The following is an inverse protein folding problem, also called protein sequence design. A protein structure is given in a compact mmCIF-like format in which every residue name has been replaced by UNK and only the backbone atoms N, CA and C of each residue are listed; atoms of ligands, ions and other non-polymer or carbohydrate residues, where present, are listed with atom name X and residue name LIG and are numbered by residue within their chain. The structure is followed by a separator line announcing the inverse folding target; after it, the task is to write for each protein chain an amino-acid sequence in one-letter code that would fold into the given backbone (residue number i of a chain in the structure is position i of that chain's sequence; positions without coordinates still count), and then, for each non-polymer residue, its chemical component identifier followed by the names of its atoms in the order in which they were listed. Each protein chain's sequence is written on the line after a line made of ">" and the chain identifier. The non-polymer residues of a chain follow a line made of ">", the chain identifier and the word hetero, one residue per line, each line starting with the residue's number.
data_IF_640116153320
#
_entry.id   IF_640116153320
#
_cell.length_a   1.000
_cell.length_b   1.000
_cell.length_c   1.000
_cell.angle_alpha   90.00
_cell.angle_beta   90.00
_cell.angle_gamma   90.00
#
_symmetry.space_group_name_H-M   'P 1'
#
loop_
_entity.id
_entity.type
_entity.pdbx_description
1 polymer ?
#
# COMPACT_ATOMS: atom_id res chain seq x y z
N UNK A 1 32.07 8.64 0.51
CA UNK A 1 33.16 7.63 1.63
C UNK A 1 34.33 7.21 0.80
N UNK A 2 34.37 6.91 -0.36
CA UNK A 2 35.13 6.82 -1.56
C UNK A 2 36.37 7.52 -1.76
N UNK A 3 35.88 8.87 -1.92
CA UNK A 3 36.71 9.81 -1.73
C UNK A 3 37.98 10.21 -0.37
N UNK A 4 37.18 9.50 0.57
CA UNK A 4 38.02 9.74 2.18
C UNK A 4 38.90 8.25 1.98
N UNK A 5 38.73 7.39 1.87
CA UNK A 5 39.08 6.13 2.16
C UNK A 5 39.80 5.88 0.86
N UNK A 6 39.73 5.55 -0.01
CA UNK A 6 40.33 5.62 -1.24
C UNK A 6 41.41 6.81 -2.44
N UNK A 7 40.61 7.76 -2.24
CA UNK A 7 41.53 9.27 -2.50
C UNK A 7 40.62 9.26 -4.52
N UNK A 8 39.62 8.37 -4.54
CA UNK A 8 39.29 8.88 -5.79
C UNK A 8 38.79 10.44 -5.91
N UNK A 9 39.61 10.68 -7.05
CA UNK A 9 39.57 12.27 -7.22
C UNK A 9 37.78 12.74 -8.01
N UNK A 10 37.66 13.97 -8.39
CA UNK A 10 36.81 14.45 -9.30
C UNK A 10 37.19 14.13 -10.45
N UNK A 11 36.22 13.54 -11.74
CA UNK A 11 37.01 12.70 -12.74
C UNK A 11 37.09 11.82 -12.93
N UNK A 12 37.49 11.07 -11.30
CA UNK A 12 37.75 9.89 -12.55
C UNK A 12 37.71 8.60 -13.25
N UNK A 13 38.02 7.98 -13.87
CA UNK A 13 37.09 6.94 -14.99
C UNK A 13 37.07 5.53 -13.84
N UNK A 14 35.85 5.58 -13.35
CA UNK A 14 35.53 4.21 -13.15
C UNK A 14 35.17 3.21 -14.45
N UNK A 15 35.44 1.67 -14.16
CA UNK A 15 34.98 0.80 -14.53
C UNK A 15 33.98 -0.23 -14.17
N UNK A 16 32.97 -0.41 -14.44
CA UNK A 16 31.96 -1.72 -14.43
C UNK A 16 32.35 -2.59 -14.73
N UNK A 17 33.10 -3.73 -14.17
CA UNK A 17 32.74 -5.48 -15.20
C UNK A 17 32.51 -6.68 -14.25
N UNK A 18 31.57 -7.26 -14.99
CA UNK A 18 31.40 -8.44 -14.53
C UNK A 18 32.59 -9.32 -13.98
N UNK A 19 32.01 -9.57 -12.47
CA UNK A 19 33.23 -10.19 -12.16
C UNK A 19 33.30 -12.26 -12.59
N UNK A 20 34.42 -12.50 -13.24
CA UNK A 20 34.12 -13.90 -13.54
C UNK A 20 34.43 -15.09 -12.57
N UNK A 21 34.73 -14.61 -11.92
CA UNK A 21 35.35 -15.89 -10.60
C UNK A 21 34.41 -15.41 -9.19
N UNK A 22 33.01 -15.67 -8.59
CA UNK A 22 32.83 -15.84 -7.07
C UNK A 22 33.91 -16.23 -5.80
N UNK A 23 34.68 -15.25 -5.78
CA UNK A 23 35.38 -15.70 -4.30
C UNK A 23 33.63 -15.15 -3.78
N UNK A 24 33.41 -16.41 -3.15
CA UNK A 24 31.94 -16.76 -1.72
C UNK A 24 32.38 -16.49 -0.86
N UNK A 25 32.65 -14.93 -0.17
CA UNK A 25 32.77 -14.39 0.97
C UNK A 25 32.77 -12.93 0.98
N UNK A 26 32.56 -12.36 0.08
CA UNK A 26 32.24 -10.88 -0.19
C UNK A 26 30.99 -10.51 -0.19
N UNK A 27 29.74 -11.42 -0.86
CA UNK A 27 28.88 -10.58 -1.26
C UNK A 27 27.39 -11.74 -0.64
N UNK A 28 27.51 -12.23 0.32
CA UNK A 28 26.90 -12.65 1.34
C UNK A 28 26.12 -11.88 2.15
N UNK A 29 27.18 -11.02 2.88
CA UNK A 29 26.26 -9.62 3.93
C UNK A 29 25.48 -8.51 2.86
N UNK A 30 25.03 -9.14 1.93
CA UNK A 30 24.13 -7.95 0.93
C UNK A 30 22.44 -8.08 0.92
N UNK A 31 22.45 -9.45 0.58
CA UNK A 31 21.45 -10.30 0.07
C UNK A 31 20.45 -11.22 0.95
N UNK A 32 21.11 -11.39 2.48
CA UNK A 32 20.48 -12.76 3.23
C UNK A 32 19.77 -11.92 4.33
N UNK A 33 18.69 -10.85 3.97
CA UNK A 33 17.82 -10.55 4.89
C UNK A 33 16.72 -11.57 4.97
N UNK A 34 17.19 -12.76 4.93
CA UNK A 34 16.38 -14.03 5.66
C UNK A 34 17.11 -15.39 5.32
N UNK A 35 18.00 -14.86 6.96
CA UNK A 35 18.42 -16.43 7.38
C UNK A 35 19.20 -16.60 8.39
N UNK A 36 19.11 -16.98 9.47
CA UNK A 36 20.05 -16.65 10.86
C UNK A 36 21.05 -17.44 10.89
N UNK A 37 22.35 -16.89 10.77
CA UNK A 37 23.77 -17.40 11.00
C UNK A 37 23.95 -16.60 12.11
N UNK A 38 23.49 -17.82 13.52
CA UNK A 38 24.31 -17.56 14.56
C UNK A 38 25.28 -18.45 14.39
N UNK A 39 26.34 -18.20 15.01
CA UNK A 39 27.89 -18.62 14.76
C UNK A 39 28.33 -17.61 13.30
N UNK A 40 28.72 -16.62 13.60
CA UNK A 40 30.38 -15.95 13.75
C UNK A 40 30.08 -14.26 13.26
N UNK A 41 31.38 -14.13 14.67
CA UNK A 41 31.76 -13.27 14.91
C UNK A 41 31.17 -11.88 14.21
N UNK A 42 30.36 -10.90 15.08
CA UNK A 42 29.35 -9.46 14.60
C UNK A 42 30.67 -8.55 14.57
N UNK A 43 30.78 -8.62 13.38
CA UNK A 43 31.87 -7.30 12.77
C UNK A 43 30.63 -6.54 12.87
N UNK A 44 30.79 -5.53 14.13
CA UNK A 44 30.43 -3.98 13.89
C UNK A 44 30.79 -3.18 12.88
N UNK A 45 30.46 -3.44 11.68
CA UNK A 45 30.29 -2.40 10.37
C UNK A 45 29.24 -1.42 10.43
N UNK A 46 29.73 -0.23 10.38
CA UNK A 46 29.09 0.97 10.28
C UNK A 46 29.58 1.83 9.25
N UNK A 47 28.73 2.85 8.31
CA UNK A 47 29.18 3.92 7.56
C UNK A 47 29.10 4.74 7.79
N UNK A 48 28.21 5.82 7.88
CA UNK A 48 28.39 7.42 8.72
C UNK A 48 27.81 7.55 10.40
N UNK A 49 27.57 6.10 10.82
CA UNK A 49 26.50 6.55 12.05
C UNK A 49 27.37 5.23 13.12
N UNK A 50 27.59 5.03 13.75
CA UNK A 50 27.98 3.91 14.82
C UNK A 50 26.39 3.76 15.66
N UNK A 51 26.58 2.66 15.67
CA UNK A 51 25.11 1.80 16.16
C UNK A 51 25.43 2.77 18.26
N UNK A 52 23.98 2.46 18.56
CA UNK A 52 23.87 3.75 20.17
C UNK A 52 24.30 3.05 21.42
N UNK A 53 24.50 1.42 21.01
CA UNK A 53 24.71 0.35 22.26
C UNK A 53 25.95 0.66 22.66
N UNK A 54 26.73 1.11 21.78
CA UNK A 54 27.98 1.41 22.33
C UNK A 54 28.66 2.76 23.10
N UNK A 55 27.42 3.73 22.90
CA UNK A 55 27.47 4.99 23.61
C UNK A 55 27.32 5.07 24.91
N UNK A 56 25.84 4.47 25.48
CA UNK A 56 25.22 3.78 26.84
C UNK A 56 26.48 3.87 28.07
N UNK A 57 27.70 2.64 27.63
CA UNK A 57 28.22 2.56 28.60
C UNK A 57 29.31 3.45 29.08
N UNK A 58 29.68 4.74 28.34
CA UNK A 58 30.07 5.70 28.85
C UNK A 58 30.02 6.74 29.60
N UNK A 59 28.20 7.24 29.27
CA UNK A 59 27.97 8.75 29.85
C UNK A 59 26.72 8.83 30.84
N UNK A 60 26.88 8.08 31.34
CA UNK A 60 25.36 7.69 32.68
C UNK A 60 25.44 8.60 33.52
N UNK A 61 26.53 9.70 33.42
CA UNK A 61 26.81 10.64 35.05
C UNK A 61 27.04 11.76 34.21
N UNK A 62 26.21 12.66 33.69
CA UNK A 62 25.99 14.18 34.26
C UNK A 62 25.12 14.95 32.89
N UNK A 63 24.89 14.48 31.63
CA UNK A 63 24.35 15.45 30.62
C UNK A 63 22.91 16.01 30.32
N UNK A 64 22.25 15.21 31.04
CA UNK A 64 20.63 15.24 30.89
C UNK A 64 19.95 16.40 29.83
N UNK A 65 19.76 17.43 30.63
CA UNK A 65 19.53 18.72 29.83
C UNK A 65 20.21 19.24 28.79
N UNK A 66 21.24 19.46 28.90
CA UNK A 66 22.42 19.69 27.46
C UNK A 66 22.32 18.76 26.34
N UNK A 67 21.89 17.36 26.80
CA UNK A 67 21.76 16.20 25.76
C UNK A 67 20.28 17.04 24.88
N UNK A 68 19.19 16.73 25.78
CA UNK A 68 17.54 16.87 25.36
C UNK A 68 17.94 18.73 24.45
N UNK A 69 18.38 19.50 25.07
CA UNK A 69 18.71 20.54 24.00
C UNK A 69 19.14 20.69 22.54
N UNK A 70 20.71 19.72 22.72
CA UNK A 70 21.12 19.23 21.36
C UNK A 70 20.58 18.11 20.37
N UNK A 71 19.86 17.17 21.06
CA UNK A 71 18.96 16.16 20.68
C UNK A 71 17.39 17.48 19.76
N UNK A 72 17.13 18.45 20.61
CA UNK A 72 16.31 19.31 20.00
C UNK A 72 16.32 20.33 18.92
N UNK A 73 17.92 20.82 19.06
CA UNK A 73 18.26 21.70 18.18
C UNK A 73 18.95 20.74 16.45
N UNK A 74 19.40 19.06 16.60
CA UNK A 74 19.50 18.54 15.76
C UNK A 74 17.86 18.49 15.15
N UNK A 75 16.85 18.30 16.00
CA UNK A 75 15.69 17.53 15.03
C UNK A 75 15.14 19.23 14.37
N UNK A 76 15.63 20.06 14.78
CA UNK A 76 15.36 21.52 13.73
C UNK A 76 16.17 21.15 12.86
N UNK A 77 17.24 20.98 12.50
CA UNK A 77 18.43 20.87 11.49
C UNK A 77 17.62 20.33 10.79
N UNK A 78 17.18 18.84 11.04
CA UNK A 78 16.33 17.69 10.05
C UNK A 78 15.54 18.32 9.67
N UNK A 79 14.68 18.98 10.04
CA UNK A 79 12.73 19.50 10.29
C UNK A 79 12.97 20.77 8.74
N UNK A 80 14.02 21.45 8.67
CA UNK A 80 14.68 22.38 7.67
C UNK A 80 14.89 21.50 6.57
N UNK A 81 15.79 20.45 6.40
CA UNK A 81 15.99 19.46 5.52
C UNK A 81 15.09 18.54 5.08
N UNK A 82 14.24 18.14 6.07
CA UNK A 82 12.62 17.70 5.15
C UNK A 82 11.94 18.25 4.46
N UNK A 83 11.47 19.97 4.96
CA UNK A 83 10.80 20.68 4.21
C UNK A 83 11.58 21.16 2.71
N UNK A 84 12.86 20.78 2.71
CA UNK A 84 13.64 21.41 1.48
C UNK A 84 13.17 20.27 0.54
N UNK A 85 13.44 18.84 0.92
CA UNK A 85 12.62 17.53 0.03
C UNK A 85 11.53 17.54 -0.04
N UNK A 86 10.61 18.17 0.55
CA UNK A 86 9.03 18.12 0.63
C UNK A 86 8.90 19.48 -0.42
N UNK A 87 9.20 20.39 -0.68
CA UNK A 87 9.52 21.49 -1.43
C UNK A 87 10.26 20.96 -2.60
N UNK A 88 11.00 19.84 -3.12
CA UNK A 88 11.31 19.93 -4.17
C UNK A 88 10.39 18.66 -4.77
N UNK A 89 9.41 17.62 -3.58
CA UNK A 89 8.84 16.47 -4.43
C UNK A 89 7.31 17.33 -4.35
N UNK A 90 7.04 18.45 -4.19
CA UNK A 90 5.61 18.96 -3.82
C UNK A 90 4.85 18.48 -5.06
N UNK A 91 5.58 19.23 -6.63
CA UNK A 91 4.84 19.56 -7.74
C UNK A 91 4.64 18.14 -8.10
N UNK A 92 5.08 17.09 -7.92
CA UNK A 92 5.04 15.61 -7.91
C UNK A 92 3.88 14.79 -7.41
N UNK A 93 4.21 15.29 -5.79
CA UNK A 93 2.55 14.99 -5.24
C UNK A 93 1.53 15.64 -5.50
N UNK A 94 1.29 16.86 -5.90
CA UNK A 94 0.20 17.81 -6.23
C UNK A 94 -0.29 17.38 -7.49
N UNK A 95 0.29 16.68 -8.52
CA UNK A 95 0.54 16.16 -9.78
C UNK A 95 -0.52 14.81 -10.02
N UNK A 96 0.35 13.82 -9.01
CA UNK A 96 -0.41 12.77 -8.38
C UNK A 96 -1.59 12.51 -7.89
N UNK A 97 -1.49 13.78 -6.89
CA UNK A 97 -3.15 13.68 -6.02
C UNK A 97 -4.17 14.73 -7.42
N UNK A 98 -4.21 15.22 -7.86
CA UNK A 98 -4.87 16.02 -9.13
C UNK A 98 -5.09 14.48 -10.14
N UNK A 99 -4.19 13.79 -10.25
CA UNK A 99 -4.17 12.81 -11.67
C UNK A 99 -5.21 11.62 -11.01
N UNK A 100 -5.14 11.17 -9.22
CA UNK A 100 -5.64 10.62 -8.59
C UNK A 100 -7.55 11.03 -7.98
N UNK A 101 -7.54 12.34 -8.37
CA UNK A 101 -8.72 12.68 -7.56
C UNK A 101 -9.46 14.25 -8.25
N UNK A 102 -8.81 14.66 -9.53
CA UNK A 102 -9.74 15.40 -10.57
C UNK A 102 -10.90 14.94 -11.14
N UNK A 103 -12.10 15.55 -11.01
CA UNK A 103 -13.56 15.65 -11.55
C UNK A 103 -13.37 16.05 -12.59
N UNK A 104 -12.46 16.70 -13.79
CA UNK A 104 -12.09 17.20 -15.06
C UNK A 104 -11.53 15.58 -16.03
N UNK A 105 -10.80 15.18 -15.34
CA UNK A 105 -10.33 13.87 -16.05
C UNK A 105 -11.64 12.48 -16.09
N UNK A 106 -11.31 11.97 -17.41
CA UNK A 106 -12.37 11.19 -17.63
C UNK A 106 -12.52 9.82 -16.41
N UNK A 107 -12.88 9.86 -15.15
CA UNK A 107 -13.01 8.74 -14.47
C UNK A 107 -13.62 7.57 -14.97
N UNK A 108 -12.86 6.98 -14.46
CA UNK A 108 -13.22 5.07 -14.94
C UNK A 108 -15.14 4.91 -14.54
N UNK A 109 -15.56 4.29 -15.57
CA UNK A 109 -16.90 3.54 -15.87
C UNK A 109 -17.02 2.52 -13.94
N UNK A 110 -16.41 1.58 -13.56
CA UNK A 110 -16.51 1.25 -12.21
C UNK A 110 -16.45 2.09 -11.36
N UNK A 111 -15.65 3.03 -11.48
CA UNK A 111 -15.80 4.17 -10.23
C UNK A 111 -17.00 4.95 -10.11
N UNK A 112 -17.40 5.20 -10.84
CA UNK A 112 -18.98 5.37 -10.79
C UNK A 112 -19.67 4.76 -10.80
N UNK A 113 -19.81 3.54 -11.75
CA UNK A 113 -20.69 2.59 -11.16
C UNK A 113 -20.80 2.60 -9.58
N UNK A 114 -19.70 1.60 -8.94
CA UNK A 114 -19.29 1.53 -8.04
C UNK A 114 -19.81 2.63 -6.50
N UNK A 115 -19.43 3.76 -6.64
CA UNK A 115 -19.69 4.89 -5.95
C UNK A 115 -21.33 5.37 -5.96
N UNK A 116 -22.26 4.95 -6.84
CA UNK A 116 -23.61 5.28 -7.37
C UNK A 116 -24.65 4.00 -6.41
N UNK A 117 -23.90 2.69 -6.84
CA UNK A 117 -24.17 1.65 -6.06
C UNK A 117 -24.24 1.90 -4.28
N UNK A 118 -22.85 2.51 -3.73
CA UNK A 118 -23.21 2.63 -2.23
C UNK A 118 -23.88 3.84 -1.83
N UNK A 119 -23.84 5.16 -2.45
CA UNK A 119 -25.12 5.99 -3.14
C UNK A 119 -26.48 5.36 -2.41
N UNK A 120 -26.57 4.24 -3.38
CA UNK A 120 -27.87 3.44 -3.43
C UNK A 120 -28.14 2.80 -2.54
N UNK A 121 -27.37 1.99 -1.54
CA UNK A 121 -27.14 1.24 -0.78
C UNK A 121 -27.28 2.35 0.76
N UNK A 122 -26.91 3.45 0.43
CA UNK A 122 -27.36 4.36 1.29
C UNK A 122 -28.42 4.88 1.28
N UNK A 123 -29.78 4.76 0.06
CA UNK A 123 -30.93 5.15 0.57
C UNK A 123 -31.99 4.05 0.63
N UNK A 124 -31.15 2.80 1.28
CA UNK A 124 -31.91 1.76 1.01
C UNK A 124 -32.30 1.38 2.57
N UNK A 125 -31.44 2.28 3.10
CA UNK A 125 -31.28 1.85 4.63
C UNK A 125 -31.52 3.72 5.35
N UNK A 126 -32.41 3.64 6.69
CA UNK A 126 -33.12 4.61 7.17
C UNK A 126 -31.58 5.48 8.03
N UNK A 127 -31.64 6.46 7.83
CA UNK A 127 -30.72 7.41 9.14
C UNK A 127 -29.55 7.32 8.45
N UNK A 128 -29.07 7.09 7.19
CA UNK A 128 -27.18 7.24 7.10
C UNK A 128 -27.23 8.54 6.20
N UNK A 129 -26.38 9.07 7.23
CA UNK A 129 -25.49 10.55 6.88
C UNK A 129 -24.36 10.60 5.83
N UNK A 130 -24.69 11.72 5.21
CA UNK A 130 -23.31 12.06 3.77
C UNK A 130 -22.29 11.90 4.53
N UNK A 131 -22.02 12.06 5.59
CA UNK A 131 -20.67 11.06 6.21
C UNK A 131 -20.20 10.22 5.96
N UNK A 132 -20.61 9.12 6.64
CA UNK A 132 -21.33 8.27 6.61
C UNK A 132 -20.67 7.45 5.31
N UNK A 133 -21.55 7.82 4.11
CA UNK A 133 -21.03 7.67 2.77
C UNK A 133 -19.89 8.46 2.48
N UNK A 134 -19.54 8.85 2.68
CA UNK A 134 -18.17 9.83 2.72
C UNK A 134 -16.70 8.41 3.10
N UNK A 135 -16.63 8.12 4.26
CA UNK A 135 -16.33 7.14 5.07
C UNK A 135 -16.48 6.08 3.86
N UNK A 136 -17.59 5.00 3.55
CA UNK A 136 -17.45 4.12 2.36
C UNK A 136 -16.87 4.13 1.15
N UNK A 137 -17.21 5.39 0.80
CA UNK A 137 -16.12 5.26 -1.00
C UNK A 137 -14.86 6.16 -0.33
N UNK A 138 -14.28 6.92 0.85
CA UNK A 138 -13.51 6.47 0.90
C UNK A 138 -12.51 5.25 1.15
N UNK A 139 -13.02 4.40 2.22
CA UNK A 139 -12.71 2.90 2.26
C UNK A 139 -12.76 1.87 1.66
N UNK A 140 -13.44 2.43 0.33
CA UNK A 140 -13.28 1.04 -0.38
C UNK A 140 -12.56 1.21 -1.85
N UNK A 141 -12.39 2.74 -2.28
CA UNK A 141 -11.54 3.07 -3.34
C UNK A 141 -9.96 3.80 -3.08
N UNK A 142 -10.36 4.78 -2.01
CA UNK A 142 -8.91 5.77 -1.78
C UNK A 142 -7.97 4.65 -0.85
N UNK A 143 -8.62 4.13 -0.02
CA UNK A 143 -7.70 3.20 1.13
C UNK A 143 -7.27 2.17 0.78
N UNK A 144 -7.63 1.26 -0.21
CA UNK A 144 -7.90 0.13 -0.80
C UNK A 144 -7.26 0.02 -1.80
N UNK A 145 -7.21 1.05 -2.62
CA UNK A 145 -6.16 1.14 -3.88
C UNK A 145 -5.22 1.87 -3.48
N UNK A 146 -5.26 2.95 -3.83
CA UNK A 146 -4.65 4.30 -3.98
C UNK A 146 -3.75 4.28 -3.22
N UNK A 147 -3.65 4.39 -2.01
CA UNK A 147 -2.67 3.96 -0.55
C UNK A 147 -1.86 2.76 -1.15
N UNK A 148 -2.31 2.05 -1.19
CA UNK A 148 -1.66 0.65 -1.35
C UNK A 148 -0.64 0.85 -2.64
N UNK A 149 -1.17 1.52 -3.96
CA UNK A 149 -0.48 1.67 -5.45
C UNK A 149 0.83 2.36 -5.07
N UNK A 150 0.38 3.50 -4.28
CA UNK A 150 1.03 4.80 -3.87
C UNK A 150 2.18 4.02 -2.58
N UNK A 151 1.86 3.63 -2.24
CA UNK A 151 2.96 2.63 -1.12
C UNK A 151 3.87 1.67 -1.52
N UNK A 152 3.45 0.98 -2.71
CA UNK A 152 4.16 -0.35 -3.17
C UNK A 152 4.29 -0.14 -4.45
N UNK A 153 5.17 1.27 -4.97
CA UNK A 153 5.56 0.99 -6.50
C UNK A 153 5.40 -0.17 -7.22
N UNK A 154 6.16 -0.83 -6.85
CA UNK A 154 6.73 -2.29 -7.26
C UNK A 154 5.42 -3.33 -8.06
N UNK A 155 4.07 -2.97 -7.58
CA UNK A 155 3.43 -3.52 -7.74
C UNK A 155 3.11 -2.86 -9.35
N UNK A 156 3.36 -2.01 -9.77
CA UNK A 156 3.56 -1.23 -11.12
C UNK A 156 4.39 -1.16 -12.33
N UNK A 157 5.54 -1.32 -11.32
CA UNK A 157 6.66 -0.80 -12.02
C UNK A 157 8.08 -1.80 -11.43
N UNK A 158 8.79 -1.93 -12.59
CA UNK A 158 10.15 -2.77 -12.11
C UNK A 158 10.97 -2.07 -11.37
N UNK A 159 10.87 -1.68 -10.06
CA UNK A 159 11.67 -1.27 -9.22
C UNK A 159 12.40 -1.53 -8.07
N UNK A 160 13.22 -1.73 -8.00
CA UNK A 160 13.67 -1.48 -6.28
C UNK A 160 13.32 -0.66 -5.38
N UNK A 161 12.94 -1.01 -4.11
CA UNK A 161 12.03 0.47 -3.62
C UNK A 161 13.24 -0.32 -2.19
N UNK A 162 14.03 1.14 -1.69
CA UNK A 162 14.78 1.51 -0.63
C UNK A 162 14.03 1.82 0.37
N UNK A 163 14.41 1.14 1.89
CA UNK A 163 13.76 1.82 2.84
C UNK A 163 13.58 3.46 3.38
N UNK A 164 14.39 3.93 2.27
CA UNK A 164 14.54 5.30 2.79
C UNK A 164 13.02 6.13 1.57
N UNK A 165 13.07 5.55 0.43
CA UNK A 165 11.97 5.45 -0.41
C UNK A 165 10.57 4.99 -0.07
N UNK A 166 10.51 3.97 1.11
CA UNK A 166 9.21 3.50 1.22
C UNK A 166 9.05 4.35 2.35
N UNK A 167 9.81 4.93 3.07
CA UNK A 167 9.41 5.94 4.61
C UNK A 167 8.89 6.91 3.59
N UNK A 168 9.16 7.52 3.27
CA UNK A 168 9.19 8.98 2.22
C UNK A 168 7.94 8.61 1.41
N UNK A 169 7.74 7.66 0.99
CA UNK A 169 5.85 7.18 0.47
C UNK A 169 4.60 7.11 1.37
N UNK A 170 5.49 7.19 2.39
CA UNK A 170 4.68 6.25 3.52
C UNK A 170 4.15 7.82 4.06
N UNK A 171 5.17 8.61 3.83
CA UNK A 171 4.58 9.76 4.42
C UNK A 171 3.88 10.67 4.05
N UNK A 172 3.91 10.18 2.55
CA UNK A 172 3.08 11.15 1.65
C UNK A 172 1.69 10.49 1.48
N UNK A 173 1.79 8.81 1.59
CA UNK A 173 0.58 8.02 1.71
C UNK A 173 -0.61 8.64 2.97
N UNK A 174 0.30 8.93 4.05
CA UNK A 174 -0.51 9.89 5.48
C UNK A 174 -1.28 10.88 4.67
N UNK A 175 -0.58 11.62 4.01
CA UNK A 175 -1.22 12.47 3.90
C UNK A 175 -2.37 12.88 2.81
N UNK A 176 -2.44 11.50 1.70
CA UNK A 176 -3.40 11.47 0.97
C UNK A 176 -4.45 11.25 1.64
N UNK A 177 -4.03 10.32 2.70
CA UNK A 177 -5.17 9.25 3.85
C UNK A 177 -5.55 10.51 4.92
N UNK A 178 -5.20 11.22 4.82
CA UNK A 178 -5.51 12.50 5.73
C UNK A 178 -6.54 13.98 5.34
N UNK A 179 -6.10 13.90 3.78
CA UNK A 179 -7.08 14.50 2.54
C UNK A 179 -8.44 14.02 2.97
N UNK A 180 -8.82 12.42 3.03
CA UNK A 180 -9.49 11.86 2.75
C UNK A 180 -10.40 12.00 4.20
N UNK A 181 -10.37 12.33 5.16
CA UNK A 181 -10.81 12.71 6.54
C UNK A 181 -11.47 13.69 6.16
N UNK A 182 -12.73 14.26 7.05
CA UNK A 182 -13.45 14.96 7.43
C UNK A 182 -13.21 15.98 8.62
N UNK A 183 -12.85 15.15 9.60
CA UNK A 183 -12.29 15.85 10.60
C UNK A 183 -11.06 16.95 10.43
N UNK A 184 -11.45 17.93 10.58
CA UNK A 184 -9.90 18.74 11.22
C UNK A 184 -8.93 18.43 12.21
N UNK A 185 -7.86 18.44 12.06
CA UNK A 185 -6.80 18.40 13.05
C UNK A 185 -6.21 19.86 13.55
N UNK A 186 -6.15 19.84 14.63
CA UNK A 186 -5.87 21.00 15.46
C UNK A 186 -4.04 20.56 15.59
N UNK A 187 -3.54 21.31 14.86
CA UNK A 187 -1.88 21.06 14.61
C UNK A 187 -1.65 21.77 16.37
N UNK A 188 -0.40 21.32 17.11
CA UNK A 188 0.98 21.85 17.89
C UNK A 188 1.87 21.14 17.42
N UNK A 189 2.64 21.73 18.57
CA UNK A 189 3.90 21.61 18.70
C UNK A 189 4.71 20.33 18.99
N UNK A 190 3.49 18.90 19.41
CA UNK A 190 3.75 17.64 19.28
C UNK A 190 2.92 17.17 18.13
N UNK A 191 2.54 17.55 17.28
CA UNK A 191 2.11 16.73 16.26
C UNK A 191 3.10 16.61 15.21
N UNK A 192 2.58 15.45 15.03
CA UNK A 192 3.98 14.37 14.64
C UNK A 192 4.54 14.90 13.32
N UNK A 193 5.55 14.65 12.86
CA UNK A 193 6.60 15.27 11.82
C UNK A 193 5.84 15.91 10.10
N UNK A 194 5.13 14.71 10.12
CA UNK A 194 4.57 14.53 8.87
C UNK A 194 3.38 15.18 8.49
N UNK A 195 2.85 15.33 9.40
CA UNK A 195 1.39 15.75 9.16
C UNK A 195 1.72 17.56 9.51
N UNK A 196 2.91 17.91 10.30
CA UNK A 196 3.42 19.28 9.94
C UNK A 196 4.13 19.85 8.81
N UNK A 197 4.72 18.50 8.11
CA UNK A 197 4.89 18.82 6.66
C UNK A 197 4.11 19.42 5.65
N UNK A 198 2.73 18.85 5.51
CA UNK A 198 1.71 18.67 4.81
C UNK A 198 0.47 20.00 5.00
N UNK A 199 0.79 20.45 6.20
CA UNK A 199 0.04 20.83 7.33
C UNK A 199 -0.71 22.52 6.34
N UNK A 200 0.68 22.74 5.41
CA UNK A 200 -0.49 24.45 4.52
C UNK A 200 -1.74 23.60 3.24
N UNK A 201 -1.07 22.46 3.10
CA UNK A 201 -1.94 21.81 2.01
C UNK A 201 -3.04 21.13 2.09
N UNK A 202 -2.99 20.77 3.29
CA UNK A 202 -3.93 19.62 3.38
C UNK A 202 -5.27 20.27 3.17
N UNK A 203 -5.98 21.51 3.41
CA UNK A 203 -7.29 22.10 3.46
C UNK A 203 -7.48 21.87 1.57
N UNK A 204 -6.26 21.91 0.97
CA UNK A 204 -6.60 22.24 -0.29
C UNK A 204 -7.15 20.52 -0.93
N UNK A 205 -6.68 19.74 -0.26
CA UNK A 205 -6.48 18.13 -0.85
C UNK A 205 -7.52 17.73 -0.64
N UNK A 206 -8.39 17.71 1.19
CA UNK A 206 -9.66 17.91 1.16
C UNK A 206 -10.48 18.84 0.45
N UNK A 207 -10.12 19.85 0.06
CA UNK A 207 -11.28 20.49 -1.01
C UNK A 207 -11.36 19.34 -2.45
N UNK A 208 -9.92 18.83 -2.56
CA UNK A 208 -9.86 17.90 -3.75
C UNK A 208 -11.09 16.93 -4.14
N UNK A 209 -10.92 16.14 -2.55
CA UNK A 209 -11.53 15.25 -2.21
C UNK A 209 -13.34 15.43 -2.31
N UNK A 210 -13.46 16.41 -2.03
CA UNK A 210 -14.68 16.67 -1.58
C UNK A 210 -15.59 16.87 -3.24
N UNK A 211 -14.81 17.72 -3.89
CA UNK A 211 -14.94 18.07 -5.19
C UNK A 211 -15.05 17.11 -6.10
N UNK A 212 -13.87 16.18 -6.08
CA UNK A 212 -14.16 14.33 -6.60
C UNK A 212 -15.60 13.33 -6.02
N UNK A 213 -15.88 13.41 -4.90
CA UNK A 213 -17.24 12.84 -5.08
C UNK A 213 -18.81 13.62 -5.33
N UNK A 214 -18.81 14.70 -5.12
CA UNK A 214 -19.42 16.02 -5.65
C UNK A 214 -19.28 15.41 -7.12
N UNK A 215 -18.13 15.63 -7.96
CA UNK A 215 -18.49 15.38 -9.31
C UNK A 215 -18.75 14.15 -10.20
N UNK A 216 -18.14 12.99 -9.05
CA UNK A 216 -18.61 11.97 -9.36
C UNK A 216 -20.29 11.42 -9.32
N UNK A 217 -20.50 12.04 -8.46
CA UNK A 217 -22.39 12.08 -8.29
C UNK A 217 -23.67 12.51 -9.62
N UNK A 218 -22.49 13.98 -9.64
CA UNK A 218 -23.18 14.90 -10.62
C UNK A 218 -23.14 14.21 -12.18
N UNK A 219 -22.04 13.02 -12.03
CA UNK A 219 -22.21 12.52 -13.60
C UNK A 219 -23.54 11.08 -14.10
N UNK A 220 -23.68 11.44 -15.51
CA UNK A 220 -24.70 10.18 -15.93
C UNK A 220 -24.39 9.00 -15.07
N UNK A 221 -25.30 8.57 -14.87
CA UNK A 221 -25.43 7.26 -14.22
C UNK A 221 -24.89 6.08 -15.26
N UNK A 222 -24.28 5.37 -14.91
CA UNK A 222 -23.86 4.06 -15.64
C UNK A 222 -24.69 2.84 -15.80
N UNK A 223 -25.22 2.79 -16.90
CA UNK A 223 -26.00 1.53 -16.94
C UNK A 223 -25.50 0.09 -16.63
N UNK A 224 -26.24 -0.68 -16.20
CA UNK A 224 -25.93 -2.33 -16.34
C UNK A 224 -25.24 -2.66 -17.31
N UNK A 225 -26.26 -2.23 -18.62
CA UNK A 225 -25.79 -2.72 -19.56
C UNK A 225 -24.37 -2.26 -19.89
N UNK A 226 -23.99 -1.52 -20.30
CA UNK A 226 -22.67 -0.78 -20.08
C UNK A 226 -21.30 -1.02 -19.65
N UNK A 227 -21.91 -1.37 -18.01
CA UNK A 227 -20.86 -1.96 -17.20
C UNK A 227 -20.59 -3.01 -17.57
N UNK A 228 -21.47 -4.28 -17.94
CA UNK A 228 -21.16 -5.21 -18.37
C UNK A 228 -20.89 -5.43 -19.53
N UNK A 229 -21.01 -5.03 -20.39
CA UNK A 229 -20.03 -4.73 -21.75
C UNK A 229 -18.64 -4.48 -21.29
N UNK A 230 -18.45 -3.37 -20.63
CA UNK A 230 -17.11 -3.03 -19.96
C UNK A 230 -16.49 -4.38 -19.62
N UNK A 231 -17.36 -4.94 -18.41
CA UNK A 231 -16.68 -5.92 -17.64
C UNK A 231 -16.46 -7.31 -18.67
N UNK A 232 -17.64 -7.32 -19.86
CA UNK A 232 -17.12 -8.57 -20.36
C UNK A 232 -15.54 -8.17 -21.86
N UNK A 233 -15.43 -6.80 -21.93
CA UNK A 233 -14.55 -6.32 -22.73
C UNK A 233 -12.54 -6.73 -22.03
N UNK A 234 -12.83 -6.61 -20.52
CA UNK A 234 -11.85 -6.62 -19.47
C UNK A 234 -11.63 -8.64 -19.70
N UNK A 235 -12.84 -9.04 -19.53
CA UNK A 235 -12.68 -10.61 -19.22
C UNK A 235 -11.75 -11.13 -20.43
N UNK A 236 -11.98 -10.78 -21.26
CA UNK A 236 -11.57 -11.38 -23.00
C UNK A 236 -10.25 -11.11 -22.75
N UNK A 237 -9.69 -9.75 -22.63
CA UNK A 237 -8.14 -9.48 -22.46
C UNK A 237 -7.66 -10.38 -21.91
N UNK A 238 -7.88 -10.62 -20.75
CA UNK A 238 -7.19 -11.72 -19.93
C UNK A 238 -7.61 -12.91 -19.62
N UNK A 239 -8.57 -13.28 -20.55
CA UNK A 239 -9.38 -15.19 -20.42
C UNK A 239 -8.04 -16.26 -20.24
N UNK A 240 -6.78 -15.95 -20.98
CA UNK A 240 -5.58 -16.99 -20.58
C UNK A 240 -4.27 -16.27 -20.33
N UNK A 241 -4.21 -15.47 -19.28
CA UNK A 241 -3.33 -14.52 -18.13
C UNK A 241 -3.19 -15.34 -16.74
N UNK A 242 -4.11 -15.85 -16.39
CA UNK A 242 -4.91 -16.57 -15.01
C UNK A 242 -4.68 -17.85 -15.38
N UNK A 243 -4.17 -18.75 -14.60
CA UNK A 243 -4.18 -20.49 -13.71
C UNK A 243 -5.40 -20.04 -13.26
N UNK A 244 -6.77 -20.87 -14.05
CA UNK A 244 -7.86 -20.69 -13.23
C UNK A 244 -8.03 -22.46 -13.02
N UNK A 245 -7.49 -23.20 -13.06
CA UNK A 245 -7.35 -24.29 -12.83
C UNK A 245 -6.79 -24.43 -11.28
N UNK A 246 -5.38 -23.83 -11.43
CA UNK A 246 -4.89 -24.09 -10.05
C UNK A 246 -5.68 -23.19 -8.82
N UNK A 247 -6.04 -21.99 -9.53
CA UNK A 247 -7.13 -21.20 -8.44
C UNK A 247 -8.43 -22.16 -7.91
N UNK A 248 -8.94 -23.10 -9.25
CA UNK A 248 -9.73 -24.16 -8.53
C UNK A 248 -9.65 -24.86 -7.45
N UNK A 249 -8.57 -25.77 -7.70
CA UNK A 249 -7.50 -26.55 -6.76
C UNK A 249 -7.56 -25.63 -5.60
N UNK A 250 -6.81 -24.58 -5.18
CA UNK A 250 -7.04 -24.17 -4.02
C UNK A 250 -8.26 -23.28 -3.54
N UNK A 251 -9.35 -23.31 -4.11
CA UNK A 251 -10.84 -22.83 -3.54
C UNK A 251 -11.32 -24.53 -3.24
N UNK A 252 -10.81 -25.47 -4.07
CA UNK A 252 -11.80 -26.40 -3.18
C UNK A 252 -10.99 -27.03 -1.73
N UNK A 253 -9.59 -26.78 -1.92
CA UNK A 253 -8.84 -27.09 -0.77
C UNK A 253 -9.60 -26.25 0.55
N UNK A 254 -10.20 -25.07 0.97
CA UNK A 254 -11.02 -24.29 1.64
C UNK A 254 -12.28 -25.11 1.65
N UNK A 255 -13.26 -25.29 0.52
CA UNK A 255 -13.94 -25.53 0.40
C UNK A 255 -14.24 -27.09 1.38
N UNK A 256 -13.37 -27.88 1.34
CA UNK A 256 -13.37 -29.21 1.61
C UNK A 256 -13.19 -29.12 3.14
N UNK A 257 -12.38 -28.29 3.63
CA UNK A 257 -11.69 -27.88 4.94
C UNK A 257 -13.10 -27.42 5.63
N UNK A 258 -14.14 -27.13 5.15
CA UNK A 258 -15.39 -25.91 6.06
C UNK A 258 -16.79 -26.57 5.30
N UNK A 259 -16.10 -28.39 4.84
CA UNK A 259 -17.67 -29.06 3.75
C UNK A 259 -18.84 -28.84 4.60
N UNK A 260 -18.49 -29.61 5.79
CA UNK A 260 -20.14 -29.65 6.98
C UNK A 260 -20.71 -28.12 6.91
N UNK A 261 -19.89 -27.24 7.26
CA UNK A 261 -20.55 -25.15 7.51
C UNK A 261 -21.01 -25.15 6.39
N UNK A 262 -20.83 -25.57 4.91
CA UNK A 262 -21.00 -25.04 3.60
C UNK A 262 -22.01 -26.00 3.51
N UNK A 263 -22.47 -26.93 3.65
CA UNK A 263 -23.72 -27.71 3.25
C UNK A 263 -24.81 -27.88 4.37
N UNK A 264 -24.51 -27.13 5.04
CA UNK A 264 -25.77 -27.04 5.98
C UNK A 264 -25.84 -25.45 5.62
N UNK A 265 -25.60 -24.56 5.35
CA UNK A 265 -25.65 -22.98 4.94
C UNK A 265 -26.16 -23.48 3.42
N UNK A 266 -26.13 -24.44 2.30
CA UNK A 266 -27.05 -24.89 1.75
C UNK A 266 -27.89 -25.40 1.16
N UNK A 267 -28.18 -26.28 2.75
CA UNK A 267 -29.51 -26.52 2.94
C UNK A 267 -30.42 -26.33 3.98
N UNK A 268 -30.05 -25.07 4.44
CA UNK A 268 -30.88 -23.90 5.31
C UNK A 268 -31.83 -22.69 4.25
N UNK A 269 -30.48 -22.86 2.72
CA UNK A 269 -31.48 -21.86 1.84
C UNK A 269 -32.17 -22.43 1.03
N UNK A 270 -33.35 -21.80 0.67
CA UNK A 270 -34.86 -22.34 -0.30
C UNK A 270 -33.92 -22.31 -1.65
N UNK A 271 -33.21 -21.29 -2.29
CA UNK A 271 -33.09 -20.92 -3.30
C UNK A 271 -31.79 -21.80 -3.89
N UNK A 272 -31.04 -22.55 -2.76
CA UNK A 272 -30.02 -23.10 -2.74
C UNK A 272 -30.27 -24.52 -2.98
N UNK A 273 -31.34 -24.51 -2.09
CA UNK A 273 -31.83 -26.56 -2.45
C UNK A 273 -33.15 -26.67 -3.83
N UNK A 274 -33.47 -25.72 -4.17
CA UNK A 274 -33.99 -25.50 -5.26
C UNK A 274 -33.67 -25.79 -6.61
N UNK A 275 -32.19 -25.65 -6.08
CA UNK A 275 -30.95 -25.65 -7.49
C UNK A 275 -30.94 -26.92 -7.21
N UNK A 276 -30.38 -27.78 -6.22
CA UNK A 276 -29.82 -28.86 -5.71
C UNK A 276 -27.88 -28.67 -5.83
N UNK A 277 -27.86 -27.53 -4.73
CA UNK A 277 -26.47 -27.01 -5.21
C UNK A 277 -25.45 -27.80 -3.96
N UNK A 278 -26.59 -28.52 -2.94
CA UNK A 278 -25.80 -29.27 -1.55
C UNK A 278 -25.28 -30.14 -2.89
N UNK A 279 -26.14 -31.03 -3.77
CA UNK A 279 -26.01 -32.30 -4.44
C UNK A 279 -24.49 -32.38 -5.28
N UNK A 280 -24.80 -30.85 -5.84
CA UNK A 280 -23.37 -30.75 -6.92
C UNK A 280 -22.17 -30.26 -6.34
N UNK A 281 -22.04 -29.96 -5.00
CA UNK A 281 -21.04 -30.17 -4.32
C UNK A 281 -20.59 -31.47 -3.76
N UNK A 282 -21.09 -31.85 -3.01
CA UNK A 282 -21.12 -33.68 -3.33
C UNK A 282 -20.38 -34.64 -4.02
N UNK A 283 -20.72 -33.90 -5.12
CA UNK A 283 -20.43 -34.61 -7.26
C UNK A 283 -19.30 -34.40 -6.57
N UNK A 284 -18.39 -32.92 -6.80
CA UNK A 284 -17.42 -32.55 -7.07
C UNK A 284 -16.57 -33.16 -5.58
N UNK A 285 -16.75 -33.45 -4.83
CA UNK A 285 -16.13 -33.72 -3.44
C UNK A 285 -15.51 -35.63 -3.97
N UNK A 286 -16.84 -35.92 -3.93
CA UNK A 286 -16.46 -37.23 -4.44
C UNK A 286 -16.00 -37.62 -6.30
N UNK A 287 -15.63 -36.90 -6.55
CA UNK A 287 -14.98 -36.56 -7.71
C UNK A 287 -13.58 -36.47 -8.06
N UNK A 288 -13.49 -35.49 -7.16
CA UNK A 288 -12.04 -34.89 -6.73
C UNK A 288 -10.95 -35.88 -5.28
N UNK A 289 -11.95 -36.55 -4.63
CA UNK A 289 -11.69 -37.10 -3.74
C UNK A 289 -11.08 -38.55 -4.17
N UNK A 290 -11.58 -39.25 -5.00
CA UNK A 290 -11.89 -40.24 -5.64
C UNK A 290 -10.57 -40.31 -6.71
N UNK A 291 -9.67 -39.22 -6.63
CA UNK A 291 -8.56 -39.02 -7.90
C UNK A 291 -7.38 -38.87 -6.97
N UNK A 292 -7.54 -38.33 -5.57
CA UNK A 292 -6.53 -38.54 -4.50
C UNK A 292 -6.07 -39.77 -4.36
N UNK A 293 -6.60 -40.98 -4.38
CA UNK A 293 -6.56 -42.07 -4.15
C UNK A 293 -5.79 -42.87 -5.37
N UNK A 294 -5.41 -42.39 -6.42
CA UNK A 294 -4.83 -42.76 -7.56
C UNK A 294 -3.62 -42.30 -7.72
N UNK A 295 -2.96 -41.44 -6.54
CA UNK A 295 -1.21 -40.95 -7.28
C UNK A 295 -0.81 -42.04 -6.26
#
# INVERSE_FOLDING_TARGET
>A
MWYCVFQVRDNATLVLSRVLYTHRQFYQNQDSHEEKNALLEDDKVFHLVRPADELDEVKSKRGSLKAKATTKAIAEIYLTRLLSVKGTLQQFVDDFFRSVLCSGAVVPPAVKYFFDFLDEQALKHDNVEEETVHIWKTNSLPMRFWVNILKNPHFIFDVHVTEVVDASLSVIAQTFMDACTKTEHKLSRESPSNKLLYAKEISTYKKMVDDYYKGIKQMVPVSDQDMNTHLAEVSREHTDTLNTQAALHQLYQYASKYYDGIIQSLDEDPAAQSKQLTLRLQQIAAALENKVTDL
#
